data_IF_439328292848
#
_entry.id   IF_439328292848
#
_cell.length_a   1.000
_cell.length_b   1.000
_cell.length_c   1.000
_cell.angle_alpha   90.00
_cell.angle_beta   90.00
_cell.angle_gamma   90.00
#
_symmetry.space_group_name_H-M   'P 1'
#
loop_
_entity.id
_entity.type
_entity.pdbx_description
1 polymer ?
#
# COMPACT_ATOMS: atom_id res chain seq x y z
N UNK A 1 -17.81 54.15 14.12
CA UNK A 1 -18.66 53.45 13.23
C UNK A 1 -18.87 53.58 12.14
N UNK A 2 -18.92 51.98 12.21
CA UNK A 2 -18.57 51.80 10.30
C UNK A 2 -20.28 51.55 9.70
N UNK A 3 -20.72 52.91 8.82
CA UNK A 3 -21.80 52.66 7.95
C UNK A 3 -21.99 52.02 6.81
N UNK A 4 -22.74 50.41 6.96
CA UNK A 4 -22.65 49.59 5.60
C UNK A 4 -23.90 50.51 5.05
N UNK A 5 -23.56 50.34 3.56
CA UNK A 5 -24.52 51.60 2.63
C UNK A 5 -24.94 49.51 1.80
N UNK A 6 -26.36 49.76 1.21
CA UNK A 6 -26.49 48.60 0.55
C UNK A 6 -26.22 48.92 -1.11
N UNK A 7 -25.66 47.92 -1.10
CA UNK A 7 -25.38 47.76 -2.62
C UNK A 7 -26.93 47.74 -3.84
N UNK A 8 -26.53 48.08 -5.30
CA UNK A 8 -27.08 48.62 -6.01
C UNK A 8 -28.12 47.43 -6.38
N UNK A 9 -29.43 47.79 -6.53
CA UNK A 9 -30.38 46.48 -7.07
C UNK A 9 -30.31 45.56 -7.92
N UNK A 10 -30.40 44.25 -7.52
CA UNK A 10 -29.84 43.07 -8.24
C UNK A 10 -30.50 43.06 -9.54
N UNK A 11 -29.64 42.98 -10.84
CA UNK A 11 -30.35 43.06 -12.20
C UNK A 11 -30.22 41.90 -12.63
N UNK A 12 -31.36 41.64 -13.80
CA UNK A 12 -31.62 40.45 -14.17
C UNK A 12 -29.86 40.06 -15.08
N UNK A 13 -28.98 40.55 -15.19
CA UNK A 13 -27.92 40.21 -15.66
C UNK A 13 -27.19 39.53 -14.62
N UNK A 14 -27.02 39.64 -13.56
CA UNK A 14 -26.61 39.53 -12.45
C UNK A 14 -26.94 38.58 -11.80
N UNK A 15 -28.49 37.50 -12.37
CA UNK A 15 -28.98 36.75 -12.19
C UNK A 15 -28.45 36.16 -12.82
N UNK A 16 -28.46 35.91 -13.73
CA UNK A 16 -27.82 34.93 -15.42
C UNK A 16 -26.30 34.93 -14.56
N UNK A 17 -25.40 35.63 -14.49
CA UNK A 17 -24.13 35.96 -14.17
C UNK A 17 -24.10 34.56 -13.16
N UNK A 18 -24.87 34.82 -12.08
CA UNK A 18 -24.96 33.81 -11.08
C UNK A 18 -25.58 32.49 -11.47
N UNK A 19 -26.67 32.24 -11.81
CA UNK A 19 -26.84 31.26 -12.94
C UNK A 19 -25.63 30.19 -13.42
N UNK A 20 -24.46 31.12 -14.66
CA UNK A 20 -23.77 30.77 -15.37
C UNK A 20 -22.65 30.10 -14.17
N UNK A 21 -22.06 30.98 -13.46
CA UNK A 21 -21.11 30.47 -12.24
C UNK A 21 -21.58 29.09 -11.63
N UNK A 22 -22.89 29.44 -11.21
CA UNK A 22 -23.84 27.85 -10.35
C UNK A 22 -23.16 26.77 -11.16
N UNK A 23 -23.56 26.84 -12.61
CA UNK A 23 -23.75 25.70 -13.36
C UNK A 23 -22.07 25.47 -14.10
N UNK A 24 -21.22 26.35 -13.67
CA UNK A 24 -19.72 25.98 -13.87
C UNK A 24 -19.39 25.26 -12.83
N UNK A 25 -19.82 25.71 -11.48
CA UNK A 25 -19.22 25.04 -10.45
C UNK A 25 -19.65 23.80 -10.45
N UNK A 26 -21.13 23.50 -10.64
CA UNK A 26 -21.75 21.71 -10.26
C UNK A 26 -21.16 21.06 -11.39
N UNK A 27 -20.50 21.49 -12.61
CA UNK A 27 -19.88 20.75 -13.83
C UNK A 27 -18.46 20.40 -13.32
N UNK A 28 -17.77 21.11 -12.15
CA UNK A 28 -16.28 21.22 -11.73
C UNK A 28 -16.51 20.40 -10.59
N UNK A 29 -17.40 20.26 -9.52
CA UNK A 29 -17.91 19.58 -8.42
C UNK A 29 -17.61 17.86 -8.91
N UNK A 30 -18.78 17.99 -10.30
CA UNK A 30 -18.91 16.46 -10.71
C UNK A 30 -17.67 15.74 -11.11
N UNK A 31 -16.88 16.89 -12.04
CA UNK A 31 -15.73 16.49 -12.54
C UNK A 31 -14.72 16.13 -10.92
N UNK A 32 -14.97 16.50 -10.43
CA UNK A 32 -13.88 16.30 -8.90
C UNK A 32 -14.52 15.19 -8.30
N UNK A 33 -15.60 14.73 -8.10
CA UNK A 33 -16.16 13.45 -7.46
C UNK A 33 -16.20 12.19 -8.16
N UNK A 34 -16.54 12.44 -9.85
CA UNK A 34 -16.15 11.42 -10.48
C UNK A 34 -14.49 10.98 -10.56
N UNK A 35 -13.44 12.48 -10.40
CA UNK A 35 -12.36 11.80 -10.64
C UNK A 35 -11.79 11.08 -9.18
N UNK A 36 -12.74 11.35 -7.97
CA UNK A 36 -12.68 10.73 -7.08
C UNK A 36 -12.92 9.23 -6.26
N UNK A 37 -13.91 8.97 -6.98
CA UNK A 37 -14.47 7.74 -7.33
C UNK A 37 -13.63 6.86 -8.09
N UNK A 38 -12.88 7.61 -9.26
CA UNK A 38 -12.14 6.81 -9.97
C UNK A 38 -10.49 6.13 -9.13
N UNK A 39 -10.38 7.49 -8.74
CA UNK A 39 -9.17 6.50 -7.85
C UNK A 39 -9.23 6.30 -6.86
N UNK A 40 -10.95 5.99 -6.27
CA UNK A 40 -11.14 4.80 -5.06
C UNK A 40 -11.10 3.59 -5.95
N UNK A 41 -12.09 3.50 -6.89
CA UNK A 41 -11.88 1.81 -7.88
C UNK A 41 -10.31 1.31 -8.14
N UNK A 42 -9.57 2.55 -8.91
CA UNK A 42 -7.88 2.31 -9.53
C UNK A 42 -7.18 1.66 -7.88
N UNK A 43 -7.62 2.30 -6.30
CA UNK A 43 -7.34 1.90 -5.44
C UNK A 43 -7.66 0.48 -4.91
N UNK A 44 -8.84 0.37 -5.50
CA UNK A 44 -9.18 -1.00 -4.87
C UNK A 44 -9.11 -2.59 -6.24
N UNK A 45 -8.72 -1.45 -7.40
CA UNK A 45 -8.52 -3.02 -8.38
C UNK A 45 -6.56 -3.29 -7.95
N UNK A 46 -5.99 -2.31 -7.40
CA UNK A 46 -4.65 -2.19 -6.82
C UNK A 46 -4.23 -3.80 -5.83
N UNK A 47 -5.07 -3.42 -5.41
CA UNK A 47 -5.09 -4.62 -3.67
C UNK A 47 -5.74 -5.55 -4.25
N UNK A 48 -7.01 -5.71 -5.35
CA UNK A 48 -7.14 -6.60 -5.86
C UNK A 48 -6.28 -7.50 -6.83
N UNK A 49 -5.77 -7.06 -7.17
CA UNK A 49 -4.09 -7.32 -8.37
C UNK A 49 -3.35 -7.70 -7.58
N UNK A 50 -2.82 -7.11 -5.80
CA UNK A 50 -1.90 -7.33 -5.47
C UNK A 50 -2.11 -8.52 -4.39
N UNK A 51 -3.45 -9.45 -4.20
CA UNK A 51 -3.87 -10.26 -3.61
C UNK A 51 -4.31 -11.35 -4.70
N UNK A 52 -4.40 -11.08 -5.72
CA UNK A 52 -4.71 -12.42 -6.63
C UNK A 52 -3.32 -12.62 -6.63
N UNK A 53 -2.13 -11.78 -7.23
CA UNK A 53 -0.48 -11.40 -7.00
C UNK A 53 -0.20 -12.48 -5.96
N UNK A 54 -1.03 -12.65 -4.72
CA UNK A 54 -0.05 -13.17 -3.46
C UNK A 54 -0.83 -14.82 -3.88
N UNK A 55 -2.12 -14.96 -4.55
CA UNK A 55 -2.90 -16.56 -4.44
C UNK A 55 -1.96 -17.28 -5.29
N UNK A 56 -1.32 -16.48 -6.77
CA UNK A 56 -0.66 -17.13 -7.72
C UNK A 56 0.64 -17.53 -7.12
N UNK A 57 0.97 -17.15 -6.25
CA UNK A 57 2.58 -17.50 -5.90
C UNK A 57 2.49 -17.90 -3.96
N UNK A 58 1.29 -18.60 -3.95
CA UNK A 58 0.95 -18.80 -2.47
C UNK A 58 1.98 -19.25 -2.16
N UNK A 59 2.47 -18.41 -0.53
CA UNK A 59 2.79 -19.06 0.57
C UNK A 59 4.67 -19.05 0.58
N UNK A 60 5.38 -18.94 -0.77
CA UNK A 60 6.06 -19.79 -0.83
C UNK A 60 7.79 -18.66 -0.60
N UNK A 61 7.84 -17.35 -1.19
CA UNK A 61 8.61 -16.41 -0.84
C UNK A 61 9.13 -15.97 0.19
N UNK A 62 8.16 -15.16 0.86
CA UNK A 62 9.09 -13.96 2.31
C UNK A 62 9.18 -15.33 3.40
N UNK A 63 8.98 -16.54 3.53
CA UNK A 63 9.87 -17.04 4.59
C UNK A 63 11.32 -17.77 3.90
N UNK A 64 11.40 -17.20 2.78
CA UNK A 64 13.15 -17.79 2.63
C UNK A 64 13.80 -16.90 2.52
N UNK A 65 13.22 -14.78 2.82
CA UNK A 65 13.97 -14.13 2.95
C UNK A 65 14.79 -13.92 4.33
N UNK A 66 15.77 -13.52 4.76
CA UNK A 66 16.29 -13.52 5.62
C UNK A 66 15.27 -12.65 6.42
N UNK A 67 15.58 -12.59 8.22
CA UNK A 67 14.91 -12.43 9.13
C UNK A 67 14.81 -11.02 8.76
N UNK A 68 15.32 -10.16 9.20
CA UNK A 68 15.03 -8.74 8.83
C UNK A 68 14.48 -8.39 7.38
N UNK A 69 14.74 -8.73 6.40
CA UNK A 69 14.28 -8.51 5.12
C UNK A 69 12.61 -9.26 4.96
N UNK A 70 12.22 -10.06 5.78
CA UNK A 70 11.12 -10.26 5.82
C UNK A 70 10.55 -9.51 6.65
N UNK A 71 10.84 -8.74 7.88
CA UNK A 71 10.06 -8.31 8.72
C UNK A 71 10.29 -6.42 7.91
N UNK A 72 11.08 -6.07 6.96
CA UNK A 72 10.59 -5.46 5.70
C UNK A 72 9.74 -5.37 4.78
N UNK A 73 9.34 -6.31 4.77
CA UNK A 73 8.40 -6.61 3.39
C UNK A 73 7.42 -6.87 4.31
N UNK A 74 6.74 -6.83 5.63
CA UNK A 74 6.23 -6.64 6.16
C UNK A 74 5.47 -5.11 7.04
N UNK A 75 6.48 -4.37 7.40
CA UNK A 75 6.42 -3.13 7.67
C UNK A 75 5.96 -2.36 6.10
N UNK A 76 6.63 -2.69 4.80
CA UNK A 76 5.70 -1.60 3.54
C UNK A 76 4.78 -2.32 3.57
N UNK A 77 4.74 -3.51 3.94
CA UNK A 77 2.53 -3.71 3.07
C UNK A 77 1.87 -3.50 4.66
N UNK A 78 2.18 -3.14 5.89
CA UNK A 78 1.40 -2.73 6.81
C UNK A 78 1.09 -1.01 6.58
N UNK A 79 2.51 -0.15 6.18
CA UNK A 79 1.91 0.75 5.94
C UNK A 79 1.69 1.39 4.41
N UNK A 80 1.86 0.51 3.74
CA UNK A 80 0.49 0.25 1.90
C UNK A 80 -0.59 0.60 2.54
N UNK A 81 -0.91 -0.20 3.53
CA UNK A 81 -2.47 -0.72 4.03
C UNK A 81 -3.02 0.31 4.68
N UNK A 82 -2.14 0.90 5.68
CA UNK A 82 -2.44 2.15 6.44
C UNK A 82 -2.39 3.60 5.87
N UNK A 83 -1.39 3.65 4.66
CA UNK A 83 -1.44 5.12 3.44
C UNK A 83 -2.77 4.76 2.78
N UNK A 84 -3.12 3.61 2.11
CA UNK A 84 -4.10 3.41 1.35
C UNK A 84 -5.27 3.52 1.80
N UNK A 85 -6.06 2.75 3.37
CA UNK A 85 -7.03 3.54 4.04
C UNK A 85 -7.10 4.92 4.29
N UNK A 86 -5.88 5.20 4.78
CA UNK A 86 -6.12 7.23 5.20
C UNK A 86 -6.30 7.96 3.51
N UNK A 87 -5.72 7.75 2.20
CA UNK A 87 -5.82 7.67 1.32
C UNK A 87 -7.23 7.50 0.71
N UNK A 88 -8.43 7.07 0.60
CA UNK A 88 -9.21 5.97 0.23
C UNK A 88 -10.29 7.10 1.29
N UNK A 89 -10.24 7.15 2.63
CA UNK A 89 -10.76 8.12 3.69
C UNK A 89 -10.47 9.34 3.19
N UNK A 90 -9.43 9.96 2.91
CA UNK A 90 -9.72 11.57 2.40
C UNK A 90 -10.19 11.51 0.53
N UNK A 91 -9.92 10.71 -0.21
CA UNK A 91 -10.87 10.85 -1.28
C UNK A 91 -12.33 10.33 -1.56
N UNK A 92 -12.92 10.00 -0.37
CA UNK A 92 -14.00 10.10 0.46
C UNK A 92 -14.73 11.12 1.21
N UNK A 93 -13.99 11.28 1.60
CA UNK A 93 -14.24 13.19 2.17
C UNK A 93 -14.53 13.99 1.37
N UNK A 94 -13.67 13.73 0.32
CA UNK A 94 -13.70 15.11 -0.81
C UNK A 94 -14.93 14.83 -2.18
N UNK A 95 -15.26 13.36 -2.28
CA UNK A 95 -16.23 13.43 -2.79
C UNK A 95 -18.05 13.20 -2.29
N UNK A 96 -18.07 13.31 -0.77
CA UNK A 96 -19.03 12.87 -0.48
C UNK A 96 -19.05 14.19 0.85
N UNK A 97 -17.98 15.04 0.77
CA UNK A 97 -18.25 16.04 1.80
C UNK A 97 -17.83 15.48 3.43
N UNK A 98 -17.50 16.71 4.29
CA UNK A 98 -17.07 16.29 5.12
C UNK A 98 -18.73 15.43 5.97
N UNK A 99 -18.63 13.65 6.58
CA UNK A 99 -19.69 14.47 7.41
C UNK A 99 -20.03 14.23 8.51
N UNK A 100 -20.11 16.21 8.98
CA UNK A 100 -20.10 16.74 10.04
C UNK A 100 -21.40 17.05 9.96
N UNK A 101 -22.45 17.20 10.69
CA UNK A 101 -23.39 17.83 11.21
C UNK A 101 -23.71 18.57 12.04
N UNK A 102 -22.91 20.11 11.16
CA UNK A 102 -22.87 21.42 11.46
C UNK A 102 -24.26 21.80 11.64
N UNK A 103 -24.85 21.98 13.27
CA UNK A 103 -26.02 22.67 13.60
C UNK A 103 -26.09 24.10 12.55
N UNK A 104 -27.32 24.66 11.60
CA UNK A 104 -27.73 25.47 11.15
C UNK A 104 -26.72 26.68 11.39
N UNK A 105 -26.56 26.89 12.99
CA UNK A 105 -26.38 28.44 13.73
C UNK A 105 -24.91 28.48 13.54
N UNK A 106 -23.86 27.66 13.48
CA UNK A 106 -22.57 27.64 13.41
C UNK A 106 -21.94 27.63 11.81
N UNK A 107 -23.05 27.92 10.52
CA UNK A 107 -22.63 27.88 9.73
C UNK A 107 -22.09 29.70 9.14
N UNK A 108 -21.23 29.96 8.61
CA UNK A 108 -20.21 31.20 8.35
C UNK A 108 -21.54 31.86 7.49
N UNK A 109 -21.57 32.95 7.46
CA UNK A 109 -22.53 33.51 6.84
C UNK A 109 -22.13 33.98 5.20
N UNK A 110 -22.52 33.52 4.30
CA UNK A 110 -22.27 33.20 2.63
C UNK A 110 -21.44 34.92 2.55
N UNK A 111 -20.11 34.65 1.65
CA UNK A 111 -19.89 34.09 1.04
C UNK A 111 -19.07 33.26 1.55
N UNK A 112 -18.06 33.32 2.82
CA UNK A 112 -16.96 32.94 3.58
C UNK A 112 -16.88 31.42 3.75
N UNK A 113 -17.99 30.68 3.90
CA UNK A 113 -18.30 28.95 4.67
C UNK A 113 -18.04 28.51 2.94
N UNK A 114 -18.60 28.79 1.94
CA UNK A 114 -18.35 27.96 0.50
C UNK A 114 -17.27 27.84 0.16
N UNK A 115 -16.14 28.89 0.51
CA UNK A 115 -15.13 29.21 -0.03
C UNK A 115 -13.79 28.28 0.97
N UNK A 116 -14.35 28.07 2.18
CA UNK A 116 -13.64 27.57 2.60
C UNK A 116 -13.74 25.66 3.07
N UNK A 117 -14.93 25.27 2.16
CA UNK A 117 -15.62 23.71 2.37
C UNK A 117 -14.98 23.47 0.92
N UNK A 118 -14.54 25.02 -0.21
CA UNK A 118 -14.45 23.93 -1.37
C UNK A 118 -12.62 24.08 -1.31
N UNK A 119 -11.71 24.72 -0.64
CA UNK A 119 -10.46 24.73 -0.57
C UNK A 119 -10.43 24.28 0.67
N UNK A 120 -11.01 23.16 1.57
CA UNK A 120 -10.95 21.61 2.26
C UNK A 120 -11.19 20.27 1.79
N UNK A 121 -12.20 20.72 0.14
CA UNK A 121 -12.46 19.05 -0.50
C UNK A 121 -11.12 19.19 -1.69
N UNK A 122 -10.73 20.00 -2.33
CA UNK A 122 -9.11 20.36 -2.79
C UNK A 122 -8.13 19.80 -2.06
N UNK A 123 -7.74 20.42 -1.10
CA UNK A 123 -6.92 19.85 -0.21
C UNK A 123 -6.92 18.28 0.02
N UNK A 124 -7.95 17.50 0.78
CA UNK A 124 -8.06 16.60 0.82
C UNK A 124 -8.49 15.75 -0.25
N UNK A 125 -8.59 15.93 -1.58
CA UNK A 125 -8.04 15.41 -2.58
C UNK A 125 -6.95 15.38 -3.00
N UNK A 126 -6.06 16.62 -3.16
CA UNK A 126 -4.57 16.45 -3.19
C UNK A 126 -3.67 15.61 -2.32
N UNK A 127 -4.47 15.42 -1.27
CA UNK A 127 -3.90 14.56 -0.40
C UNK A 127 -3.92 12.84 -0.61
N UNK A 128 -5.19 12.58 -0.80
CA UNK A 128 -5.73 11.58 -1.24
C UNK A 128 -5.13 10.80 -2.03
N UNK A 129 -4.69 11.24 -3.61
CA UNK A 129 -3.77 11.60 -4.58
C UNK A 129 -2.55 11.15 -4.30
N UNK A 130 -1.97 11.59 -3.50
CA UNK A 130 -0.68 11.75 -2.83
C UNK A 130 -0.27 10.53 -2.16
N UNK A 131 -1.51 10.04 -1.12
CA UNK A 131 -1.02 8.86 -0.12
C UNK A 131 -1.56 7.85 -1.11
N UNK A 132 -2.90 7.62 -2.01
CA UNK A 132 -2.68 6.19 -3.53
C UNK A 132 -1.37 6.22 -4.13
N UNK A 133 -1.14 7.47 -4.21
CA UNK A 133 0.79 7.05 -5.25
C UNK A 133 1.41 6.59 -4.53
N UNK A 134 1.94 7.16 -3.02
CA UNK A 134 2.62 6.38 -2.11
C UNK A 134 2.34 5.37 -1.48
N UNK A 135 1.29 4.38 -1.49
CA UNK A 135 0.60 3.34 -1.17
C UNK A 135 1.08 2.39 -2.82
N UNK A 136 0.82 2.82 -3.95
CA UNK A 136 1.83 1.98 -4.89
C UNK A 136 2.57 1.88 -5.03
N UNK A 137 3.59 3.15 -4.49
CA UNK A 137 5.42 3.10 -4.08
C UNK A 137 5.15 1.99 -2.85
N UNK A 138 5.12 1.99 -2.19
CA UNK A 138 5.20 0.51 -1.12
C UNK A 138 4.73 -0.12 -1.53
N UNK A 139 3.91 -0.75 -1.99
CA UNK A 139 3.37 -2.15 -2.65
C UNK A 139 4.99 -2.74 -3.49
N UNK A 140 5.15 -1.35 -4.73
CA UNK A 140 6.02 -2.25 -5.90
C UNK A 140 7.53 -2.19 -4.85
N UNK A 141 7.75 -1.55 -3.95
CA UNK A 141 8.90 -1.73 -3.16
C UNK A 141 9.03 -3.40 -2.91
N UNK A 142 7.45 -3.51 -2.01
CA UNK A 142 7.56 -4.76 -1.10
C UNK A 142 7.46 -5.85 -1.93
N UNK A 143 6.46 -5.60 -3.18
CA UNK A 143 7.21 -6.60 -4.06
C UNK A 143 8.80 -6.79 -4.72
N UNK A 144 9.52 -5.82 -5.33
CA UNK A 144 11.22 -5.75 -5.35
C UNK A 144 11.54 -5.82 -4.29
N UNK A 145 11.33 -5.91 -2.91
CA UNK A 145 11.99 -6.63 -1.69
C UNK A 145 12.08 -8.19 -1.73
N UNK A 146 10.37 -7.99 -1.99
CA UNK A 146 9.97 -10.06 -2.32
C UNK A 146 10.71 -10.85 -3.17
N UNK A 147 11.14 -9.89 -4.15
CA UNK A 147 11.85 -10.90 -5.08
C UNK A 147 13.62 -10.31 -5.40
N UNK A 148 14.40 -9.50 -4.75
CA UNK A 148 15.26 -9.36 -5.15
C UNK A 148 16.13 -9.37 -3.58
N UNK A 149 15.15 -9.78 -2.09
CA UNK A 149 15.80 -9.59 -0.86
C UNK A 149 16.60 -10.84 -0.87
N UNK A 150 17.73 -10.87 0.01
CA UNK A 150 18.61 -11.60 0.16
C UNK A 150 18.03 -13.08 1.18
N UNK A 151 18.44 -14.32 0.31
CA UNK A 151 17.74 -15.10 1.34
C UNK A 151 18.19 -15.57 2.34
N UNK A 152 17.15 -16.18 3.23
CA UNK A 152 17.45 -16.99 4.69
C UNK A 152 18.40 -18.05 4.48
N UNK A 153 20.21 -17.69 4.82
CA UNK A 153 21.00 -18.31 5.16
C UNK A 153 20.78 -19.29 6.01
N UNK A 154 20.01 -20.87 6.04
CA UNK A 154 19.52 -21.66 6.90
C UNK A 154 20.72 -21.82 7.61
N UNK A 155 19.92 -22.82 8.89
CA UNK A 155 20.86 -23.62 9.87
C UNK A 155 21.43 -24.44 8.84
N UNK A 156 22.91 -24.47 9.27
CA UNK A 156 23.83 -24.89 8.20
C UNK A 156 23.51 -26.77 9.26
N UNK A 157 23.83 -27.54 8.27
CA UNK A 157 23.97 -28.56 8.66
C UNK A 157 25.45 -29.31 8.49
N UNK A 158 25.88 -30.26 9.59
CA UNK A 158 27.30 -30.50 9.08
C UNK A 158 27.07 -32.23 9.06
N UNK A 159 26.93 -32.82 8.40
CA UNK A 159 26.23 -34.29 8.04
C UNK A 159 28.08 -35.18 7.59
N UNK A 160 28.20 -36.18 9.30
CA UNK A 160 29.39 -37.01 8.84
C UNK A 160 29.19 -38.15 8.49
N UNK A 161 29.83 -38.80 6.97
CA UNK A 161 29.52 -39.61 6.82
C UNK A 161 31.02 -40.18 6.83
N UNK A 162 30.71 -42.25 6.38
CA UNK A 162 32.25 -42.51 6.59
C UNK A 162 33.44 -41.97 5.30
N UNK A 163 32.89 -41.43 4.54
CA UNK A 163 33.57 -40.91 3.40
C UNK A 163 34.46 -39.17 3.89
N UNK A 164 34.04 -38.51 5.11
CA UNK A 164 34.19 -37.02 4.93
C UNK A 164 33.06 -36.76 5.96
N UNK A 165 33.22 -35.11 5.68
CA UNK A 165 31.89 -34.38 6.86
C UNK A 165 31.48 -33.71 5.34
N UNK A 166 30.00 -33.52 5.07
CA UNK A 166 29.72 -32.58 4.39
C UNK A 166 29.17 -31.58 5.34
N UNK A 167 29.38 -30.29 4.59
CA UNK A 167 28.53 -29.35 5.89
C UNK A 167 27.96 -28.13 4.61
N UNK A 168 26.18 -27.98 4.81
CA UNK A 168 25.32 -26.97 3.75
C UNK A 168 24.40 -26.60 3.54
N UNK A 169 23.61 -26.49 3.21
CA UNK A 169 21.86 -26.36 3.24
C UNK A 169 20.76 -27.17 3.16
N UNK A 170 20.28 -27.86 3.84
CA UNK A 170 19.40 -29.23 3.66
C UNK A 170 18.42 -28.16 2.61
N UNK A 171 18.02 -29.00 0.84
CA UNK A 171 17.95 -28.20 -0.24
C UNK A 171 16.79 -29.14 -0.53
N UNK A 172 16.35 -30.39 0.36
CA UNK A 172 15.71 -31.24 -0.19
C UNK A 172 16.19 -32.54 0.47
N UNK A 173 14.85 -33.81 0.99
CA UNK A 173 15.15 -34.94 1.49
C UNK A 173 14.51 -35.92 0.25
N UNK A 174 14.80 -37.22 0.15
CA UNK A 174 13.88 -38.06 -0.52
C UNK A 174 14.61 -39.32 0.27
N UNK A 175 13.70 -40.35 -0.16
CA UNK A 175 13.40 -41.38 0.76
C UNK A 175 14.93 -42.13 0.82
N UNK A 176 15.61 -42.20 2.07
CA UNK A 176 17.00 -42.61 2.03
C UNK A 176 18.05 -41.83 1.63
N UNK A 177 17.77 -40.43 0.96
CA UNK A 177 18.91 -39.42 0.94
C UNK A 177 18.25 -37.90 1.10
N UNK A 178 19.98 -37.50 1.43
CA UNK A 178 19.47 -36.00 1.88
C UNK A 178 20.44 -35.04 0.67
N UNK A 179 19.74 -34.19 0.12
CA UNK A 179 20.55 -33.32 -0.54
C UNK A 179 20.74 -32.11 -0.21
N UNK A 180 22.19 -31.41 0.45
CA UNK A 180 22.71 -30.78 0.86
C UNK A 180 23.45 -29.91 0.09
N UNK A 181 23.26 -28.50 -0.06
CA UNK A 181 23.82 -27.37 -1.02
C UNK A 181 24.88 -27.22 -0.31
N UNK A 182 26.37 -27.16 -0.48
CA UNK A 182 27.78 -26.70 -0.23
C UNK A 182 27.57 -26.13 -0.85
N UNK A 183 29.16 -25.08 -0.54
CA UNK A 183 30.09 -24.39 -1.45
C UNK A 183 30.79 -24.56 -2.69
N UNK A 184 31.06 -25.90 -3.08
CA UNK A 184 31.26 -26.92 -4.47
C UNK A 184 30.44 -27.24 -4.89
N UNK A 185 28.96 -26.94 -4.40
CA UNK A 185 27.63 -27.48 -5.15
C UNK A 185 26.65 -28.38 -4.43
N UNK A 186 25.54 -28.82 -4.88
CA UNK A 186 24.40 -29.54 -4.41
C UNK A 186 25.11 -31.59 -4.35
N UNK A 187 25.24 -31.91 -2.75
CA UNK A 187 25.53 -33.03 -3.05
C UNK A 187 24.86 -33.87 -2.33
N UNK A 188 24.26 -35.18 -2.61
CA UNK A 188 23.71 -36.16 -2.14
C UNK A 188 23.91 -36.84 -1.23
N UNK A 189 23.67 -36.97 0.02
CA UNK A 189 24.05 -38.24 1.43
C UNK A 189 23.24 -38.65 1.30
N UNK A 190 23.79 -40.03 1.22
CA UNK A 190 22.52 -41.25 1.70
C UNK A 190 22.35 -41.17 3.28
N UNK A 191 21.74 -41.43 3.34
CA UNK A 191 20.98 -41.95 4.83
C UNK A 191 21.83 -43.22 5.49
N UNK A 192 21.74 -44.30 4.92
CA UNK A 192 22.14 -45.12 4.95
C UNK A 192 24.04 -45.23 5.68
N UNK A 193 24.76 -43.67 5.16
CA UNK A 193 26.22 -43.65 5.09
C UNK A 193 26.55 -42.60 6.39
N UNK A 194 25.08 -42.64 6.89
CA UNK A 194 25.53 -40.93 7.79
C UNK A 194 25.96 -41.43 8.83
N UNK A 195 26.24 -40.82 9.62
CA UNK A 195 27.06 -41.24 10.90
C UNK A 195 26.58 -40.15 11.82
N UNK A 196 26.14 -38.55 11.62
CA UNK A 196 26.67 -38.13 12.40
C UNK A 196 25.87 -36.96 11.47
N UNK A 197 24.21 -36.19 12.33
CA UNK A 197 23.57 -35.08 11.67
C UNK A 197 23.99 -34.11 12.98
N UNK A 198 24.19 -33.11 12.72
CA UNK A 198 24.04 -31.49 13.49
C UNK A 198 24.02 -30.80 13.33
N UNK A 199 23.52 -29.76 13.78
CA UNK A 199 22.81 -28.51 13.22
C UNK A 199 23.90 -27.44 13.84
N UNK A 200 24.69 -26.54 12.95
CA UNK A 200 26.13 -25.98 13.44
C UNK A 200 25.04 -24.61 12.73
N UNK A 201 26.37 -23.33 13.52
CA UNK A 201 25.72 -22.09 13.07
C UNK A 201 26.36 -21.39 12.05
N UNK A 202 27.72 -22.76 11.80
CA UNK A 202 28.62 -22.12 10.28
C UNK A 202 28.58 -23.23 9.50
N UNK A 203 29.14 -23.30 8.65
CA UNK A 203 30.52 -23.75 7.71
C UNK A 203 31.46 -23.11 6.79
#
# INVERSE_FOLDING_TARGET
MIRLRPGPPATVADLRQAQTLAGLLRAELDRVRSAALAWRNGLGALLLALVGFSLIRGRTDVGTLAPGWAALVGVLLLAALVTGAVGALALLRAAHGRLAVTPVAALPPPPTGDHQEAVAAVRALRTGVGLVLLCAALLVAAVGVTWYGPPRTGPFVQVGTGAGTACGTVTGAAVGTLTVRTATGPVQVPLSDTTTIRAVPAC
#
